data_IF_810419559797
#
_entry.id   IF_810419559797
#
_cell.length_a   1.000
_cell.length_b   1.000
_cell.length_c   1.000
_cell.angle_alpha   90.00
_cell.angle_beta   90.00
_cell.angle_gamma   90.00
#
_symmetry.space_group_name_H-M   'P 1'
#
loop_
_entity.id
_entity.type
_entity.pdbx_description
1 polymer ?
#
# COMPACT_ATOMS: atom_id res chain seq x y z
N UNK A 1 -5.62 -0.40 -23.11
CA UNK A 1 -5.71 0.96 -24.37
C UNK A 1 -5.52 0.78 -25.53
N UNK A 2 -3.91 0.09 -26.07
CA UNK A 2 -3.97 -0.19 -27.65
C UNK A 2 -3.78 -1.30 -27.92
N UNK A 3 -4.70 -2.32 -26.75
CA UNK A 3 -4.64 -3.64 -27.00
C UNK A 3 -6.04 -4.36 -26.71
N UNK A 4 -6.64 -3.14 -26.63
CA UNK A 4 -8.59 -3.33 -26.29
C UNK A 4 -8.96 -3.82 -24.84
N UNK A 5 -7.86 -3.59 -23.85
CA UNK A 5 -8.22 -3.17 -22.38
C UNK A 5 -8.43 -1.68 -21.97
N UNK A 6 -9.57 -2.00 -21.16
CA UNK A 6 -9.44 -1.01 -19.98
C UNK A 6 -8.64 -1.20 -19.09
N UNK A 7 -7.98 0.02 -18.53
CA UNK A 7 -7.01 0.00 -17.30
C UNK A 7 -7.36 0.86 -16.41
N UNK A 8 -8.25 0.61 -14.81
CA UNK A 8 -8.37 0.97 -13.69
C UNK A 8 -6.97 0.90 -13.31
N UNK A 9 -7.32 1.94 -12.51
CA UNK A 9 -6.20 2.53 -11.13
C UNK A 9 -6.43 3.56 -9.82
N UNK A 10 -6.02 3.34 -9.36
CA UNK A 10 -6.65 4.15 -7.81
C UNK A 10 -5.63 4.40 -6.97
N UNK A 11 -5.67 5.38 -6.10
CA UNK A 11 -4.87 5.37 -4.74
C UNK A 11 -5.34 4.89 -3.81
N UNK A 12 -4.74 3.95 -3.18
CA UNK A 12 -5.42 3.73 -1.82
C UNK A 12 -5.12 5.08 -1.01
N UNK A 13 -6.15 4.90 0.28
CA UNK A 13 -6.47 5.88 1.70
C UNK A 13 -5.20 5.77 1.82
N UNK A 14 -4.98 7.14 2.57
CA UNK A 14 -3.33 7.67 2.76
C UNK A 14 -2.40 7.96 1.98
N UNK A 15 -2.54 7.59 0.80
CA UNK A 15 -1.54 7.81 -0.58
C UNK A 15 -2.10 8.64 -1.62
N UNK A 16 -0.39 8.85 -2.79
CA UNK A 16 -1.55 9.36 -4.11
C UNK A 16 -2.15 10.82 -3.83
N UNK A 17 -3.28 10.66 -4.39
CA UNK A 17 -4.23 11.92 -4.76
C UNK A 17 -5.38 11.00 -3.83
N UNK A 18 -5.22 10.36 -2.88
CA UNK A 18 -6.60 10.14 -2.33
C UNK A 18 -6.18 10.84 -0.80
N UNK A 19 -7.62 11.03 0.04
CA UNK A 19 -7.51 11.29 1.51
C UNK A 19 -6.09 10.79 2.79
N UNK A 20 -5.56 11.87 2.92
CA UNK A 20 -4.59 11.60 3.90
C UNK A 20 -5.69 11.40 5.61
N UNK A 21 -5.51 10.58 6.42
CA UNK A 21 -6.21 10.33 7.13
C UNK A 21 -5.76 11.18 8.74
N UNK A 22 -4.45 11.56 8.40
CA UNK A 22 -3.88 11.94 9.53
C UNK A 22 -3.29 13.57 9.23
N UNK A 23 -2.75 14.60 9.98
CA UNK A 23 -2.47 15.46 10.12
C UNK A 23 -0.78 15.67 9.27
N UNK A 24 -0.34 14.60 10.08
CA UNK A 24 0.95 14.09 9.18
C UNK A 24 1.00 13.12 7.39
N UNK A 25 0.86 13.96 6.27
CA UNK A 25 0.38 13.72 5.40
C UNK A 25 1.48 12.37 4.73
N UNK A 26 2.77 12.74 5.60
CA UNK A 26 3.81 11.56 5.13
C UNK A 26 3.77 10.30 5.94
N UNK A 27 3.07 10.40 7.11
CA UNK A 27 2.92 9.16 7.79
C UNK A 27 1.88 7.97 6.97
N UNK A 28 2.35 6.64 6.51
CA UNK A 28 1.18 5.85 6.33
C UNK A 28 0.13 5.52 7.43
N UNK A 29 -1.20 5.35 7.15
CA UNK A 29 -1.77 4.88 8.08
C UNK A 29 -3.41 4.83 7.72
N UNK A 30 -3.54 3.21 8.59
CA UNK A 30 -5.17 2.94 8.17
C UNK A 30 -5.57 2.51 9.49
N UNK A 31 -7.14 2.43 9.38
CA UNK A 31 -7.39 2.05 10.67
C UNK A 31 -7.47 0.87 11.05
N UNK A 32 -8.01 0.00 9.91
CA UNK A 32 -8.39 -1.43 10.24
C UNK A 32 -7.66 -1.57 8.70
N UNK A 33 -7.05 -2.91 8.29
CA UNK A 33 -6.44 -3.44 6.77
C UNK A 33 -8.04 -3.71 6.23
N UNK A 34 -9.06 -3.64 6.89
CA UNK A 34 -10.46 -4.02 6.12
C UNK A 34 -10.60 -3.01 4.94
N UNK A 35 -10.20 -1.93 5.70
CA UNK A 35 -10.60 -0.48 5.13
C UNK A 35 -9.82 -0.40 3.57
N UNK A 36 -8.85 -1.12 3.52
CA UNK A 36 -8.29 -1.07 1.64
C UNK A 36 -9.07 -1.91 1.28
N UNK A 37 -9.73 -3.27 1.56
CA UNK A 37 -10.53 -4.02 0.97
C UNK A 37 -12.32 -3.61 0.64
N UNK A 38 -12.80 -2.80 1.33
CA UNK A 38 -13.59 -1.90 1.50
C UNK A 38 -13.69 -1.39 -0.11
N UNK A 39 -12.49 -0.39 0.12
CA UNK A 39 -12.29 0.76 -0.88
C UNK A 39 -12.09 0.20 -2.14
N UNK A 40 -11.36 -1.26 -2.46
CA UNK A 40 -11.85 -1.69 -3.21
C UNK A 40 -12.99 -2.62 -3.71
N UNK A 41 -13.76 -3.15 -2.60
CA UNK A 41 -15.04 -3.23 -3.30
C UNK A 41 -15.68 -1.61 -3.90
N UNK A 42 -15.89 -0.85 -3.20
CA UNK A 42 -16.74 0.17 -3.76
C UNK A 42 -15.75 0.46 -5.42
N UNK A 43 -14.43 0.14 -5.88
CA UNK A 43 -14.31 0.38 -6.85
C UNK A 43 -14.45 -1.01 -7.86
N UNK A 44 -14.69 -1.86 -7.44
CA UNK A 44 -14.97 -2.70 -8.20
C UNK A 44 -16.62 -2.22 -8.85
N UNK A 45 -17.39 -1.96 -7.64
CA UNK A 45 -18.36 -1.74 -7.89
C UNK A 45 -19.20 -0.47 -8.41
N UNK A 46 -18.20 0.68 -8.38
CA UNK A 46 -18.72 1.68 -8.97
C UNK A 46 -18.12 1.95 -10.36
N UNK A 47 -17.55 0.76 -11.05
CA UNK A 47 -17.05 0.92 -12.44
C UNK A 47 -17.35 -0.04 -13.16
N UNK A 48 -18.67 -1.20 -12.47
CA UNK A 48 -19.28 -1.65 -12.86
C UNK A 48 -18.61 -3.13 -13.73
N UNK A 49 -17.44 -3.43 -12.55
CA UNK A 49 -16.23 -4.56 -13.68
C UNK A 49 -17.27 -5.72 -13.76
N UNK A 50 -17.80 -6.18 -13.10
CA UNK A 50 -18.73 -7.29 -13.63
C UNK A 50 -19.15 -7.54 -15.14
N UNK A 51 -19.70 -6.44 -15.61
CA UNK A 51 -20.00 -6.18 -17.48
C UNK A 51 -18.89 -6.68 -18.33
N UNK A 52 -17.41 -6.77 -17.77
CA UNK A 52 -16.65 -7.39 -18.48
C UNK A 52 -16.24 -8.82 -18.59
N UNK A 53 -16.40 -9.05 -19.83
CA UNK A 53 -16.01 -10.93 -20.09
C UNK A 53 -15.27 -11.39 -18.98
N UNK A 54 -13.70 -10.75 -18.98
CA UNK A 54 -12.75 -10.57 -18.30
C UNK A 54 -12.14 -9.77 -17.59
N UNK A 55 -12.07 -9.63 -16.15
CA UNK A 55 -11.36 -8.87 -15.36
C UNK A 55 -10.09 -9.57 -14.61
N UNK A 56 -8.78 -8.77 -14.79
CA UNK A 56 -8.05 -8.71 -14.46
C UNK A 56 -7.29 -7.94 -13.34
N UNK A 57 -6.66 -8.62 -11.82
CA UNK A 57 -6.04 -7.80 -11.38
C UNK A 57 -4.33 -7.49 -11.41
N UNK A 58 -3.67 -6.74 -11.65
CA UNK A 58 -2.65 -6.70 -11.81
C UNK A 58 -1.90 -5.82 -10.06
N UNK A 59 -1.28 -6.74 -8.97
CA UNK A 59 -0.80 -6.13 -8.05
C UNK A 59 0.44 -6.18 -7.43
N UNK A 60 1.05 -5.37 -7.12
CA UNK A 60 2.39 -5.53 -6.33
C UNK A 60 2.42 -4.85 -5.22
N UNK A 61 3.14 -5.95 -3.89
CA UNK A 61 3.52 -5.38 -2.96
C UNK A 61 1.97 -5.49 -1.68
N UNK A 62 1.58 -4.40 -0.91
CA UNK A 62 0.83 -4.10 -0.29
C UNK A 62 -0.62 -4.42 -1.16
N UNK A 63 -0.74 -3.70 -2.27
CA UNK A 63 -1.48 -3.93 -3.05
C UNK A 63 -1.87 -5.24 -3.41
N UNK A 64 -0.64 -6.71 -3.67
CA UNK A 64 -1.04 -7.69 -3.61
C UNK A 64 -1.82 -8.37 -2.19
N UNK A 65 -1.61 -8.16 -1.21
CA UNK A 65 -2.53 -8.39 -0.13
C UNK A 65 -3.89 -8.28 -0.18
N UNK A 66 -3.59 -6.40 -0.41
CA UNK A 66 -5.01 -6.12 -0.39
C UNK A 66 -5.86 -6.98 -1.51
N UNK A 67 -5.67 -7.34 -2.51
CA UNK A 67 -6.01 -8.04 -3.49
C UNK A 67 -6.37 -9.11 -3.61
N UNK A 68 -5.49 -9.96 -2.62
CA UNK A 68 -5.86 -11.70 -2.36
C UNK A 68 -6.32 -11.66 -1.28
N UNK A 69 -6.75 -10.58 0.27
CA UNK A 69 -7.77 -10.20 0.73
C UNK A 69 -9.00 -10.00 0.27
N UNK A 70 -8.99 -9.57 -0.58
CA UNK A 70 -10.65 -9.10 -1.48
C UNK A 70 -10.89 -10.40 -1.81
N UNK A 71 -10.41 -11.06 -2.41
CA UNK A 71 -10.88 -12.02 -3.33
C UNK A 71 -11.08 -13.32 -2.45
N UNK A 72 -10.76 -13.29 -1.15
CA UNK A 72 -10.93 -14.52 0.16
C UNK A 72 -12.10 -13.87 0.53
N UNK A 73 -12.57 -12.72 0.51
CA UNK A 73 -13.79 -12.15 1.60
C UNK A 73 -15.18 -12.08 0.83
N UNK A 74 -14.63 -11.38 -0.76
CA UNK A 74 -16.26 -11.46 -1.57
C UNK A 74 -16.08 -12.49 -3.17
N UNK A 75 -16.66 -13.83 -2.70
CA UNK A 75 -16.24 -14.58 -3.02
C UNK A 75 -17.48 -14.77 -4.70
N UNK A 76 -18.09 -14.00 -4.32
CA UNK A 76 -18.72 -13.15 -6.13
C UNK A 76 -18.21 -12.09 -6.95
N UNK A 77 -16.91 -11.83 -6.58
CA UNK A 77 -15.95 -10.66 -7.14
C UNK A 77 -16.00 -11.35 -8.82
N UNK A 78 -16.10 -10.23 -9.76
CA UNK A 78 -15.76 -10.84 -10.86
C UNK A 78 -14.42 -10.62 -11.39
N UNK A 79 -13.64 -11.08 -10.85
CA UNK A 79 -12.36 -10.70 -11.26
C UNK A 79 -12.19 -12.37 -12.08
N UNK A 80 -10.67 -12.53 -13.39
CA UNK A 80 -11.02 -13.99 -13.55
C UNK A 80 -9.90 -14.93 -13.25
N UNK A 81 -8.54 -13.37 -12.91
CA UNK A 81 -7.70 -13.94 -13.34
C UNK A 81 -6.43 -12.59 -11.70
N UNK A 82 -5.80 -13.18 -11.21
CA UNK A 82 -5.24 -12.43 -10.64
C UNK A 82 -3.24 -12.22 -10.42
N UNK A 83 -2.61 -11.30 -11.02
CA UNK A 83 -0.94 -11.26 -11.07
C UNK A 83 -0.22 -10.26 -10.19
N UNK A 84 0.17 -11.18 -9.64
CA UNK A 84 1.10 -11.02 -7.80
C UNK A 84 2.86 -10.42 -8.50
N UNK A 85 2.94 -9.05 -8.22
CA UNK A 85 4.61 -9.34 -7.96
C UNK A 85 4.69 -8.58 -6.83
N UNK A 86 5.96 -9.45 -6.25
CA UNK A 86 6.24 -8.94 -4.72
C UNK A 86 5.48 -9.08 -3.69
N UNK A 87 3.89 -9.77 -3.84
CA UNK A 87 3.01 -9.50 -2.76
C UNK A 87 3.56 -9.31 -1.29
N UNK A 88 3.24 -8.18 -0.33
CA UNK A 88 3.55 -8.31 1.08
C UNK A 88 2.57 -9.31 1.91
N UNK A 89 2.79 -10.53 1.80
CA UNK A 89 2.22 -11.72 2.50
C UNK A 89 2.54 -11.59 4.48
N UNK A 90 3.80 -10.71 4.46
CA UNK A 90 3.95 -10.57 5.98
C UNK A 90 5.05 -9.91 5.67
N UNK A 91 5.25 -9.29 7.13
CA UNK A 91 7.10 -8.44 7.25
C UNK A 91 7.98 -9.12 7.96
N UNK A 92 9.07 -9.11 6.99
CA UNK A 92 10.37 -9.94 7.58
C UNK A 92 11.04 -9.29 8.91
N UNK A 93 10.72 -9.66 9.73
CA UNK A 93 11.34 -9.79 11.13
C UNK A 93 12.56 -10.42 11.61
N UNK A 94 13.72 -9.97 12.04
CA UNK A 94 14.21 -10.83 12.66
C UNK A 94 13.73 -11.75 14.05
N UNK A 95 14.12 -12.94 13.74
CA UNK A 95 13.16 -13.97 14.78
C UNK A 95 13.14 -13.57 16.06
N UNK A 96 14.55 -12.98 16.30
CA UNK A 96 13.87 -12.32 18.46
C UNK A 96 13.34 -11.74 18.41
N UNK A 97 13.04 -10.37 17.49
CA UNK A 97 11.98 -9.78 17.34
C UNK A 97 10.40 -9.78 17.23
N UNK A 98 10.25 -11.34 16.30
CA UNK A 98 8.71 -11.43 15.94
C UNK A 98 7.94 -11.48 17.21
N UNK A 99 8.56 -11.91 18.43
CA UNK A 99 7.91 -12.31 19.40
C UNK A 99 7.10 -10.95 20.47
N UNK A 100 8.03 -10.08 20.48
CA UNK A 100 8.19 -8.98 21.00
C UNK A 100 7.52 -7.59 20.05
N UNK A 101 7.86 -7.72 18.79
CA UNK A 101 6.94 -6.42 17.81
C UNK A 101 5.39 -6.40 17.76
N UNK A 102 4.36 -7.39 17.80
CA UNK A 102 3.64 -7.40 18.13
C UNK A 102 2.94 -6.74 19.21
N UNK A 103 3.73 -7.33 20.65
CA UNK A 103 2.73 -6.66 22.28
C UNK A 103 3.37 -5.14 22.42
N UNK A 104 4.71 -4.78 21.35
CA UNK A 104 5.57 -3.16 21.66
C UNK A 104 4.37 -2.24 20.77
N UNK A 105 4.09 -2.75 19.86
CA UNK A 105 3.45 -2.08 18.47
C UNK A 105 1.52 -1.80 19.42
N UNK A 106 0.99 -3.14 19.81
CA UNK A 106 -0.14 -2.55 20.59
C UNK A 106 -0.24 -1.89 21.87
N UNK A 107 1.09 -2.07 22.50
CA UNK A 107 0.93 -0.87 23.82
C UNK A 107 1.61 0.15 23.05
N UNK A 108 1.63 0.81 22.28
CA UNK A 108 2.43 1.89 21.58
C UNK A 108 1.28 2.54 21.26
N UNK A 109 -0.06 1.53 20.57
CA UNK A 109 -0.87 2.41 19.90
C UNK A 109 -1.74 2.34 21.29
N UNK A 110 -1.88 1.53 22.46
CA UNK A 110 -3.03 1.58 23.33
C UNK A 110 -2.59 2.87 24.29
N UNK A 111 -1.32 3.00 24.54
CA UNK A 111 -0.90 4.13 25.19
C UNK A 111 -0.41 5.83 24.71
N UNK A 112 -0.59 5.84 23.41
CA UNK A 112 -0.55 7.12 22.36
C UNK A 112 -1.93 7.06 22.01
N UNK A 113 -2.42 8.56 22.46
CA UNK A 113 -3.77 8.98 21.65
C UNK A 113 -3.41 10.29 20.40
N UNK A 114 -2.13 9.71 19.78
CA UNK A 114 -1.67 10.33 18.88
C UNK A 114 -0.94 8.97 17.93
N UNK A 115 -1.32 8.83 16.83
CA UNK A 115 -0.36 7.91 15.62
C UNK A 115 0.69 8.19 15.81
N UNK A 116 1.68 7.74 15.71
CA UNK A 116 3.67 8.12 15.78
C UNK A 116 3.90 6.40 15.28
N UNK A 117 4.96 7.57 13.90
CA UNK A 117 5.61 6.46 13.36
C UNK A 117 6.11 4.60 13.59
N UNK A 118 6.34 3.84 13.36
CA UNK A 118 6.53 2.66 13.78
C UNK A 118 7.95 2.97 13.47
N UNK A 119 8.60 2.14 14.79
CA UNK A 119 9.66 1.58 15.11
C UNK A 119 11.12 1.86 13.75
N UNK A 120 11.60 2.68 13.94
CA UNK A 120 12.88 2.86 12.66
C UNK A 120 12.21 3.51 11.27
N UNK A 121 11.04 3.88 11.41
CA UNK A 121 10.20 4.39 10.82
C UNK A 121 10.14 6.12 10.84
N UNK A 122 10.24 6.79 9.74
CA UNK A 122 10.37 8.46 9.76
C UNK A 122 9.17 8.82 8.71
N UNK A 123 9.39 10.35 8.45
CA UNK A 123 8.73 10.72 7.31
C UNK A 123 9.15 10.77 5.96
N UNK A 124 9.07 10.92 4.57
CA UNK A 124 9.24 10.88 3.60
C UNK A 124 11.05 11.50 3.49
N UNK A 125 11.80 10.16 3.23
CA UNK A 125 13.66 10.81 3.31
C UNK A 125 13.97 10.30 1.87
N UNK A 126 14.34 11.32 1.03
CA UNK A 126 14.77 10.67 -0.33
C UNK A 126 16.41 9.88 0.46
N UNK A 127 16.37 8.44 0.45
CA UNK A 127 17.30 7.91 0.17
C UNK A 127 18.50 8.05 -0.58
N UNK A 128 19.98 7.95 -0.63
CA UNK A 128 20.81 7.75 -1.17
C UNK A 128 20.92 6.31 -2.08
N UNK A 129 21.42 6.36 -3.61
CA UNK A 129 21.00 5.20 -4.66
C UNK A 129 21.72 4.20 -3.60
N UNK A 130 22.95 4.05 -2.99
CA UNK A 130 23.70 3.11 -2.15
C UNK A 130 22.86 2.24 -1.22
N UNK A 131 21.80 3.59 -0.60
CA UNK A 131 21.02 2.92 0.20
C UNK A 131 19.40 2.00 0.14
N UNK A 132 19.28 2.73 -1.65
CA UNK A 132 18.08 2.37 -1.86
C UNK A 132 17.76 0.98 -1.79
N UNK A 133 16.68 0.03 -1.13
CA UNK A 133 16.17 -1.08 -1.11
C UNK A 133 15.32 -1.74 -2.61
N UNK A 134 14.89 -0.82 -3.28
CA UNK A 134 13.54 -0.78 -3.93
C UNK A 134 14.20 -1.25 -5.38
N UNK A 135 16.07 -0.95 -5.55
CA UNK A 135 16.02 -0.53 -7.12
C UNK A 135 17.17 -0.81 -7.04
N UNK A 136 17.70 -1.91 -8.03
CA UNK A 136 19.14 -2.25 -8.23
C UNK A 136 19.47 -1.10 -9.65
N UNK A 137 18.46 -0.39 -10.37
CA UNK A 137 18.64 0.17 -11.72
C UNK A 137 18.63 1.69 -11.24
N UNK A 138 20.14 2.73 -11.25
CA UNK A 138 20.86 3.69 -11.14
C UNK A 138 19.01 4.56 -12.08
N UNK A 139 19.39 4.19 -13.21
CA UNK A 139 18.01 5.65 -13.83
C UNK A 139 16.86 5.11 -14.04
N UNK A 140 16.43 4.01 -13.13
CA UNK A 140 14.93 4.07 -12.41
C UNK A 140 14.84 4.72 -11.22
N UNK A 141 15.81 4.63 -10.47
CA UNK A 141 16.16 5.21 -9.04
C UNK A 141 16.01 6.67 -9.28
N UNK A 142 16.84 6.96 -10.39
CA UNK A 142 16.86 8.42 -11.20
C UNK A 142 15.22 9.28 -11.28
N UNK A 143 14.75 8.10 -12.18
CA UNK A 143 12.91 8.66 -12.37
C UNK A 143 11.72 8.79 -11.47
N UNK A 144 12.52 8.10 -10.28
CA UNK A 144 11.19 8.09 -9.44
C UNK A 144 11.66 9.07 -8.49
N UNK A 145 13.12 9.37 -8.17
CA UNK A 145 13.57 10.37 -7.76
C UNK A 145 12.93 12.20 -8.03
N UNK A 146 13.04 12.23 -9.19
CA UNK A 146 12.71 13.30 -10.13
C UNK A 146 10.93 13.31 -10.17
N UNK A 147 10.20 12.04 -10.28
CA UNK A 147 9.15 11.98 -10.55
C UNK A 147 8.35 12.68 -8.51
N UNK A 148 9.33 11.73 -7.44
CA UNK A 148 8.71 12.51 -6.56
C UNK A 148 8.74 13.61 -6.11
N UNK A 149 9.72 14.44 -6.94
CA UNK A 149 10.15 16.09 -6.83
C UNK A 149 9.37 16.93 -6.87
N UNK A 150 8.98 16.41 -8.39
CA UNK A 150 7.70 17.06 -9.24
C UNK A 150 6.50 16.57 -9.04
N UNK A 151 6.07 16.06 -7.96
CA UNK A 151 4.80 15.43 -7.70
C UNK A 151 4.77 14.86 -6.23
N UNK A 152 5.13 16.23 -5.01
CA UNK A 152 5.37 15.70 -3.65
C UNK A 152 3.99 15.37 -3.10
N UNK A 153 2.94 14.89 -3.55
CA UNK A 153 2.11 14.17 -3.15
C UNK A 153 2.02 12.47 -3.48
N UNK A 154 2.43 12.08 -4.27
CA UNK A 154 3.37 10.89 -4.29
C UNK A 154 4.00 10.44 -3.50
N UNK A 155 4.50 11.50 -2.58
CA UNK A 155 5.66 10.71 -1.30
C UNK A 155 4.95 10.26 -0.16
N UNK A 156 5.44 9.54 0.28
CA UNK A 156 5.01 8.79 1.56
C UNK A 156 5.84 7.96 2.69
N UNK A 157 5.84 8.34 3.87
CA UNK A 157 6.82 8.21 4.84
C UNK A 157 6.72 6.78 5.52
N UNK A 158 7.40 6.11 6.39
CA UNK A 158 6.89 5.35 6.80
C UNK A 158 5.65 5.17 7.63
N UNK A 159 5.38 3.60 7.75
CA UNK A 159 3.88 3.43 8.50
C UNK A 159 3.81 4.18 10.10
N UNK A 160 2.26 4.44 10.41
CA UNK A 160 2.26 4.23 11.56
C UNK A 160 2.59 3.12 12.80
N UNK A 161 2.74 3.32 13.94
CA UNK A 161 2.29 2.01 14.64
C UNK A 161 1.08 1.07 14.79
N UNK A 162 -0.21 1.74 14.29
CA UNK A 162 -1.15 1.20 14.06
C UNK A 162 -1.87 0.54 12.51
N UNK A 163 -0.66 0.59 11.47
CA UNK A 163 -0.82 0.37 10.38
C UNK A 163 -0.59 -1.19 10.51
#
# INVERSE_FOLDING_TARGET
YRQGFDVYSFDHRGQGLSDRLLSDSDMGHVYDFTDYIDDMDIVVKKHDLSEYQQCFIIAHSMGGAIATRYLQTHPEHPVTGLILSAPMFGINLPWYLSPIAIPVTQIMSAVSTLPRYAPGHQAYFPKPFEDNPLSQSYGRYQWFRNLYTEKPELQVGGPSTRW
#
